data_IF_202762849987
#
_entry.id   IF_202762849987
#
_cell.length_a   1.000
_cell.length_b   1.000
_cell.length_c   1.000
_cell.angle_alpha   90.00
_cell.angle_beta   90.00
_cell.angle_gamma   90.00
#
_symmetry.space_group_name_H-M   'P 1'
#
loop_
_entity.id
_entity.type
_entity.pdbx_description
1 polymer ?
#
# COMPACT_ATOMS: atom_id res chain seq x y z
N UNK A 1 31.70 -14.02 4.08
CA UNK A 1 31.79 -12.37 3.76
C UNK A 1 31.98 -11.35 4.72
N UNK A 2 31.50 -12.16 5.99
CA UNK A 2 31.29 -11.16 7.05
C UNK A 2 32.01 -11.96 8.59
N UNK A 3 32.86 -10.83 9.78
CA UNK A 3 32.92 -11.41 10.93
C UNK A 3 33.28 -10.32 11.86
N UNK A 4 33.53 -10.56 12.88
CA UNK A 4 33.81 -9.88 14.14
C UNK A 4 34.34 -8.70 14.05
N UNK A 5 34.95 -8.09 12.76
CA UNK A 5 35.88 -7.15 12.67
C UNK A 5 34.97 -6.29 11.69
N UNK A 6 34.01 -6.77 10.48
CA UNK A 6 33.51 -5.95 9.62
C UNK A 6 31.78 -6.13 10.23
N UNK A 7 31.42 -5.18 8.72
CA UNK A 7 30.19 -4.67 9.02
C UNK A 7 29.28 -4.78 10.18
N UNK A 8 29.83 -3.98 11.63
CA UNK A 8 29.47 -4.30 13.27
C UNK A 8 28.01 -4.01 13.35
N UNK A 9 27.32 -2.96 12.71
CA UNK A 9 26.57 -2.20 12.78
C UNK A 9 24.99 -2.63 12.10
N UNK A 10 25.63 -3.73 11.22
CA UNK A 10 24.22 -3.74 10.37
C UNK A 10 22.98 -4.34 11.06
N UNK A 11 21.89 -3.90 10.96
CA UNK A 11 20.72 -4.21 11.48
C UNK A 11 20.07 -5.82 11.44
N UNK A 12 20.70 -6.72 10.48
CA UNK A 12 20.46 -8.15 10.29
C UNK A 12 21.26 -9.13 11.36
N UNK A 13 21.97 -7.92 11.75
CA UNK A 13 23.34 -9.26 12.84
C UNK A 13 22.05 -8.70 13.96
N UNK A 14 22.43 -10.57 14.54
CA UNK A 14 21.11 -10.36 16.00
C UNK A 14 22.01 -9.50 17.28
N UNK A 15 23.48 -9.61 16.81
CA UNK A 15 24.30 -8.83 17.97
C UNK A 15 24.22 -7.36 18.02
N UNK A 16 23.50 -6.68 16.99
CA UNK A 16 22.91 -5.34 17.25
C UNK A 16 21.21 -4.94 17.52
N UNK A 17 21.09 -6.12 18.85
CA UNK A 17 19.50 -5.45 19.29
C UNK A 17 18.55 -6.99 18.98
N UNK A 18 18.67 -7.68 17.99
CA UNK A 18 18.47 -8.93 17.57
C UNK A 18 16.72 -9.13 17.56
N UNK A 19 16.15 -7.62 17.36
CA UNK A 19 15.10 -7.60 17.20
C UNK A 19 14.01 -7.92 15.55
N UNK A 20 13.30 -8.26 15.34
CA UNK A 20 12.47 -8.24 14.10
C UNK A 20 12.35 -7.02 13.19
N UNK A 21 12.59 -7.44 12.05
CA UNK A 21 12.31 -6.19 10.81
C UNK A 21 10.77 -5.82 10.57
N UNK A 22 10.45 -4.90 10.69
CA UNK A 22 9.11 -4.19 10.35
C UNK A 22 9.04 -4.42 8.99
N UNK A 23 8.83 -5.34 7.86
CA UNK A 23 8.83 -5.50 6.56
C UNK A 23 7.60 -4.72 6.18
N UNK A 24 6.33 -5.01 6.56
CA UNK A 24 5.20 -4.11 5.73
C UNK A 24 3.94 -4.31 6.83
N UNK A 25 3.76 -2.79 6.32
CA UNK A 25 1.98 -2.18 7.20
C UNK A 25 1.23 -2.51 5.89
N UNK A 26 0.18 -3.15 6.86
CA UNK A 26 -0.91 -3.82 5.66
C UNK A 26 -2.05 -3.34 6.14
N UNK A 27 -2.78 -2.10 5.75
CA UNK A 27 -3.96 -2.02 6.58
C UNK A 27 -5.25 -2.32 5.42
N UNK A 28 -6.20 -3.11 6.01
CA UNK A 28 -7.35 -3.72 5.24
C UNK A 28 -8.52 -2.79 5.46
N UNK A 29 -9.21 -2.84 4.44
CA UNK A 29 -10.52 -1.76 4.36
C UNK A 29 -11.52 -2.41 3.83
N UNK A 30 -12.55 -3.09 4.52
CA UNK A 30 -13.88 -3.66 3.39
C UNK A 30 -14.23 -2.74 2.75
N UNK A 31 -15.08 -1.75 2.97
CA UNK A 31 -15.09 -0.44 2.33
C UNK A 31 -14.88 0.94 2.63
N UNK A 32 -14.93 1.75 1.76
CA UNK A 32 -14.10 3.21 2.37
C UNK A 32 -15.34 4.13 2.53
N UNK A 33 -15.02 5.29 3.50
CA UNK A 33 -15.99 6.39 3.49
C UNK A 33 -14.93 7.79 3.43
N UNK A 34 -15.12 8.44 2.64
CA UNK A 34 -14.10 9.67 2.89
C UNK A 34 -14.02 10.48 4.13
N UNK A 35 -14.50 10.00 5.46
CA UNK A 35 -13.99 10.80 6.76
C UNK A 35 -13.33 9.30 7.49
N UNK A 36 -13.50 8.08 7.38
CA UNK A 36 -12.86 6.92 7.48
C UNK A 36 -11.37 6.50 6.81
N UNK A 37 -11.10 7.41 5.65
CA UNK A 37 -9.58 6.66 5.05
C UNK A 37 -8.47 7.19 5.70
N UNK A 38 -9.07 8.46 6.33
CA UNK A 38 -7.62 9.19 6.62
C UNK A 38 -6.91 8.55 7.65
N UNK A 39 -7.49 7.86 8.48
CA UNK A 39 -6.76 6.76 9.75
C UNK A 39 -5.65 5.97 8.62
N UNK A 40 -5.45 5.72 7.85
CA UNK A 40 -4.71 5.01 7.25
C UNK A 40 -3.21 5.85 6.57
N UNK A 41 -3.65 7.15 6.70
CA UNK A 41 -2.54 8.27 6.36
C UNK A 41 -2.00 8.67 7.34
N UNK A 42 -2.51 8.89 8.52
CA UNK A 42 -2.41 9.34 9.80
C UNK A 42 -1.20 8.03 10.28
N UNK A 43 -1.59 7.04 10.63
CA UNK A 43 -0.85 5.48 10.61
C UNK A 43 0.68 5.77 9.51
N UNK A 44 -0.09 5.45 8.25
CA UNK A 44 1.82 5.86 7.30
C UNK A 44 2.73 6.95 8.17
N UNK A 45 1.88 8.37 7.73
CA UNK A 45 2.99 9.41 8.46
C UNK A 45 3.40 8.82 9.65
N UNK A 46 3.12 8.22 10.71
CA UNK A 46 3.59 8.05 11.75
C UNK A 46 4.71 7.23 12.09
N UNK A 47 4.60 6.35 10.66
CA UNK A 47 5.46 5.09 10.64
C UNK A 47 6.62 5.65 9.45
N UNK A 48 6.95 6.96 8.45
CA UNK A 48 7.18 7.46 7.92
C UNK A 48 8.33 8.30 8.61
N UNK A 49 7.67 9.17 9.84
CA UNK A 49 7.98 10.20 10.55
C UNK A 49 8.97 9.51 11.86
N UNK A 50 8.62 8.21 12.30
CA UNK A 50 9.40 7.75 13.55
C UNK A 50 10.08 6.75 13.16
N UNK A 51 10.68 6.32 11.95
CA UNK A 51 11.47 5.32 11.50
C UNK A 51 12.74 5.60 11.85
N UNK A 52 13.78 4.50 11.99
CA UNK A 52 15.04 4.44 12.07
C UNK A 52 15.81 3.19 11.16
N UNK A 53 15.66 3.84 10.16
CA UNK A 53 15.85 2.42 9.15
C UNK A 53 14.91 2.90 7.53
N UNK A 54 15.49 1.75 7.43
CA UNK A 54 14.06 1.73 5.64
C UNK A 54 12.75 1.96 6.09
N UNK A 55 12.13 2.39 5.34
CA UNK A 55 10.48 2.19 5.55
C UNK A 55 10.15 0.99 5.23
N UNK A 56 9.26 0.46 5.82
CA UNK A 56 8.60 -0.83 5.85
C UNK A 56 7.72 -0.59 4.50
N UNK A 57 6.81 -1.41 3.62
CA UNK A 57 5.90 -1.26 2.69
C UNK A 57 4.59 -1.13 3.29
N UNK A 58 3.72 0.40 3.00
CA UNK A 58 2.73 0.80 3.50
C UNK A 58 1.39 0.42 2.46
N UNK A 59 1.11 -0.35 2.80
CA UNK A 59 -0.14 -0.40 1.48
C UNK A 59 -1.34 -0.49 2.17
N UNK A 60 -2.55 -0.68 1.25
CA UNK A 60 -3.73 -0.60 1.62
C UNK A 60 -4.57 -1.97 0.73
N UNK A 61 -5.36 -2.61 1.28
CA UNK A 61 -5.65 -3.34 0.45
C UNK A 61 -7.35 -3.37 0.94
N UNK A 62 -8.44 -3.09 -0.40
CA UNK A 62 -9.94 -2.90 0.27
C UNK A 62 -10.76 -3.83 -1.29
N UNK A 63 -12.37 -3.53 -0.44
CA UNK A 63 -13.31 -3.87 -0.94
C UNK A 63 -14.07 -3.04 -1.35
N UNK A 64 -13.53 -1.67 -1.93
CA UNK A 64 -14.38 -0.81 -2.18
C UNK A 64 -15.14 -0.64 -3.66
N UNK A 65 -16.55 -0.68 -3.73
CA UNK A 65 -17.13 -0.98 -5.30
C UNK A 65 -17.02 0.22 -6.26
N UNK A 66 -16.73 1.70 -5.10
CA UNK A 66 -17.21 2.58 -6.28
C UNK A 66 -15.59 3.52 -6.34
N UNK A 67 -15.02 3.70 -7.48
CA UNK A 67 -13.99 3.55 -8.11
C UNK A 67 -13.37 5.98 -7.24
N UNK A 68 -14.69 6.62 -6.82
CA UNK A 68 -14.36 7.49 -6.60
C UNK A 68 -13.86 7.86 -4.75
N UNK A 69 -14.15 6.49 -4.31
CA UNK A 69 -13.95 6.31 -3.13
C UNK A 69 -12.69 5.91 -2.71
N UNK A 70 -12.09 4.64 -3.64
CA UNK A 70 -11.01 3.93 -3.69
C UNK A 70 -9.65 5.21 -4.35
N UNK A 71 -9.96 6.05 -4.84
CA UNK A 71 -9.08 7.72 -5.69
C UNK A 71 -9.02 8.61 -4.14
N UNK A 72 -10.02 8.37 -3.12
CA UNK A 72 -9.93 9.26 -2.04
C UNK A 72 -8.44 8.80 -1.15
N UNK A 73 -8.37 7.46 -1.05
CA UNK A 73 -6.90 6.93 -0.57
C UNK A 73 -5.43 6.50 -1.36
N UNK A 74 -5.96 6.23 -2.55
CA UNK A 74 -5.06 5.98 -3.85
C UNK A 74 -4.50 7.29 -4.62
N UNK A 75 -4.91 7.98 -4.67
CA UNK A 75 -4.70 9.39 -5.36
C UNK A 75 -4.63 10.22 -3.97
N UNK A 76 -2.65 10.37 -4.04
CA UNK A 76 -2.18 11.97 -3.05
C UNK A 76 -0.58 11.82 -2.87
N UNK A 77 -0.22 12.01 -1.85
CA UNK A 77 1.18 12.43 -1.43
C UNK A 77 2.40 11.41 -1.23
N UNK A 78 1.93 10.70 -1.59
CA UNK A 78 2.99 9.14 -1.34
C UNK A 78 3.13 8.41 -0.53
N UNK A 79 2.52 8.89 1.07
CA UNK A 79 2.35 8.35 1.71
C UNK A 79 1.83 6.86 2.42
N UNK A 80 1.11 6.48 0.74
CA UNK A 80 0.69 4.96 0.79
C UNK A 80 1.63 4.52 -0.27
N UNK A 81 2.27 3.55 -0.35
CA UNK A 81 2.76 2.91 -1.51
C UNK A 81 1.78 2.28 -3.15
N UNK A 82 0.63 1.68 -2.57
CA UNK A 82 -0.22 1.37 -3.86
C UNK A 82 -1.47 0.97 -2.88
N UNK A 83 -2.39 0.92 -3.55
CA UNK A 83 -4.02 0.10 -2.64
C UNK A 83 -4.10 -1.16 -4.03
N UNK A 84 -4.53 -2.08 -3.07
CA UNK A 84 -5.01 -3.24 -4.14
C UNK A 84 -6.01 -3.44 -3.56
N UNK A 85 -6.83 -4.18 -4.67
CA UNK A 85 -8.50 -4.26 -4.58
C UNK A 85 -8.53 -5.68 -5.06
N UNK A 86 -9.36 -6.41 -3.61
CA UNK A 86 -9.54 -7.40 -3.60
C UNK A 86 -9.80 -9.06 -5.08
N UNK A 87 -10.60 -8.02 -5.98
CA UNK A 87 -11.21 -8.66 -7.20
C UNK A 87 -11.03 -7.51 -8.48
N UNK A 88 -9.87 -6.59 -8.76
CA UNK A 88 -9.52 -5.47 -9.26
C UNK A 88 -10.28 -5.59 -10.79
N UNK A 89 -10.02 -7.11 -11.42
CA UNK A 89 -10.38 -7.74 -12.50
C UNK A 89 -12.35 -7.47 -13.12
N UNK A 90 -12.74 -7.92 -12.14
CA UNK A 90 -14.48 -7.75 -11.57
C UNK A 90 -14.54 -6.59 -11.46
N UNK A 91 -14.14 -5.48 -10.75
CA UNK A 91 -14.11 -4.27 -10.41
C UNK A 91 -14.04 -3.66 -11.85
N UNK A 92 -13.03 -3.74 -12.51
CA UNK A 92 -13.17 -3.20 -14.13
C UNK A 92 -13.92 -3.68 -15.01
N UNK A 93 -14.23 -4.58 -15.03
CA UNK A 93 -15.88 -5.48 -15.86
C UNK A 93 -16.93 -4.59 -15.40
N UNK A 94 -17.53 -4.22 -13.85
CA UNK A 94 -18.36 -3.94 -13.47
C UNK A 94 -18.34 -2.27 -13.72
N UNK A 95 -17.50 -1.59 -13.92
CA UNK A 95 -17.14 -0.42 -13.76
C UNK A 95 -16.87 0.02 -15.77
N UNK A 96 -16.94 -0.84 -16.44
CA UNK A 96 -16.92 -0.59 -17.80
C UNK A 96 -18.13 -0.45 -18.00
N UNK A 97 -19.21 -1.85 -17.63
CA UNK A 97 -20.19 -1.86 -17.91
C UNK A 97 -21.29 -1.35 -17.45
N UNK A 98 -21.12 -0.31 -16.43
CA UNK A 98 -22.06 0.06 -15.36
C UNK A 98 -21.66 1.54 -15.04
N UNK A 99 -20.28 1.85 -14.91
CA UNK A 99 -19.72 3.23 -14.84
C UNK A 99 -19.92 3.96 -15.92
N UNK A 100 -20.01 5.51 -15.26
CA UNK A 100 -20.31 6.25 -16.23
C UNK A 100 -18.55 6.70 -16.60
N UNK A 101 -18.44 7.33 -17.39
CA UNK A 101 -17.15 7.66 -18.34
C UNK A 101 -16.21 8.61 -16.83
N UNK A 102 -16.14 9.00 -15.83
CA UNK A 102 -15.47 9.48 -15.11
C UNK A 102 -15.29 8.40 -14.23
N UNK A 103 -16.01 7.78 -14.00
CA UNK A 103 -15.35 6.57 -12.97
C UNK A 103 -14.92 5.64 -14.03
N UNK A 104 -14.82 5.52 -15.34
CA UNK A 104 -14.02 4.85 -15.92
C UNK A 104 -12.23 5.42 -16.08
N UNK A 105 -12.73 6.75 -16.57
CA UNK A 105 -11.37 6.95 -16.44
C UNK A 105 -10.79 7.24 -15.22
N UNK A 106 -11.08 7.66 -13.73
CA UNK A 106 -10.82 7.73 -12.62
C UNK A 106 -9.91 6.16 -11.90
N UNK A 107 -10.61 5.08 -12.73
CA UNK A 107 -10.43 3.64 -12.41
C UNK A 107 -9.20 3.50 -13.26
N UNK A 108 -9.28 3.55 -14.43
CA UNK A 108 -8.12 3.40 -14.99
C UNK A 108 -6.79 4.23 -14.71
N UNK A 109 -6.92 5.50 -14.41
CA UNK A 109 -5.68 6.64 -13.99
C UNK A 109 -5.28 5.99 -12.95
N UNK A 110 -5.91 5.30 -11.88
CA UNK A 110 -5.18 4.97 -10.85
C UNK A 110 -4.49 3.75 -10.88
N UNK A 111 -4.99 2.83 -11.82
CA UNK A 111 -3.97 1.97 -12.39
C UNK A 111 -2.99 2.10 -13.50
N UNK A 112 -3.10 3.02 -14.40
CA UNK A 112 -2.14 3.30 -15.13
C UNK A 112 -0.60 4.05 -14.29
N UNK A 113 -1.57 4.88 -13.15
CA UNK A 113 -0.43 5.74 -12.37
C UNK A 113 0.10 4.79 -11.28
N UNK A 114 -0.07 3.69 -11.20
CA UNK A 114 0.50 2.47 -10.50
C UNK A 114 0.16 2.63 -9.37
N UNK A 115 -1.47 3.13 -9.03
CA UNK A 115 -1.88 3.51 -7.40
C UNK A 115 -3.06 2.20 -7.37
N UNK A 116 -3.61 1.89 -7.87
CA UNK A 116 -4.46 0.87 -8.38
C UNK A 116 -3.79 -0.55 -8.51
N UNK A 117 -3.63 -2.38 -7.87
CA UNK A 117 -3.19 -3.24 -7.84
C UNK A 117 -4.33 -4.05 -7.77
N UNK A 118 -4.48 -5.56 -7.92
CA UNK A 118 -4.94 -6.54 -8.05
C UNK A 118 -4.06 -7.52 -6.76
N UNK A 119 -4.97 -7.59 -5.91
CA UNK A 119 -4.62 -8.19 -4.48
C UNK A 119 -3.77 -9.66 -4.91
N UNK A 120 -3.47 -10.05 -5.94
CA UNK A 120 -2.66 -11.16 -6.58
C UNK A 120 -1.10 -10.58 -7.03
N UNK A 121 -1.27 -9.22 -6.69
CA UNK A 121 0.48 -8.35 -6.86
C UNK A 121 0.45 -8.46 -5.75
N UNK A 122 0.21 -8.11 -4.68
CA UNK A 122 1.01 -7.97 -3.91
C UNK A 122 1.96 -8.95 -2.78
N UNK A 123 1.59 -10.09 -2.97
CA UNK A 123 3.28 -11.01 -2.35
C UNK A 123 4.34 -10.27 -3.69
N UNK A 124 4.36 -10.09 -4.91
CA UNK A 124 5.18 -9.77 -5.39
C UNK A 124 5.97 -8.69 -5.20
N UNK A 125 5.25 -7.71 -5.17
CA UNK A 125 5.35 -6.29 -4.36
C UNK A 125 5.71 -6.35 -3.18
N UNK A 126 5.74 -7.38 -2.42
CA UNK A 126 6.58 -7.53 -1.09
C UNK A 126 7.75 -7.85 -1.10
N UNK A 127 8.33 -8.35 -2.39
CA UNK A 127 9.05 -9.47 -2.50
C UNK A 127 10.64 -8.85 -2.64
N UNK A 128 10.33 -7.49 -3.15
CA UNK A 128 11.72 -6.56 -3.31
C UNK A 128 12.03 -6.25 -2.51
#
# INVERSE_FOLDING_TARGET
MVDDSVCLKTVLRKSNGGKDILHASISSKWTIRSDRSQNSRTEALNLIRNRKGHLPHIVVVTGEPLPSRIASISLGTGDIDCVYHFALYELIQAVNEFGNDDSIVLMQTMINGKRLKDISDLPLDLAV
#
